data_IF_689844878817
#
_entry.id   IF_689844878817
#
_cell.length_a   1.000
_cell.length_b   1.000
_cell.length_c   1.000
_cell.angle_alpha   90.00
_cell.angle_beta   90.00
_cell.angle_gamma   90.00
#
_symmetry.space_group_name_H-M   'P 1'
#
loop_
_entity.id
_entity.type
_entity.pdbx_description
1 polymer ?
#
# COMPACT_ATOMS: atom_id res chain seq x y z
N UNK A 1 -3.45 -11.50 -4.60
CA UNK A 1 -2.73 -10.41 -3.61
C UNK A 1 -3.38 -9.10 -4.74
N UNK A 2 -3.90 -7.64 -4.15
CA UNK A 2 -3.78 -6.88 -4.31
C UNK A 2 -2.41 -5.51 -3.57
N UNK A 3 -2.52 -5.10 -4.86
CA UNK A 3 -0.80 -4.21 -4.59
C UNK A 3 -1.11 -2.33 -5.23
N UNK A 4 -1.14 -1.72 -3.94
CA UNK A 4 -1.91 -0.06 -4.56
C UNK A 4 -0.61 0.30 -4.98
N UNK A 5 -0.72 1.14 -6.21
CA UNK A 5 0.79 1.83 -6.82
C UNK A 5 0.29 3.59 -6.16
N UNK A 6 1.56 3.88 -5.33
CA UNK A 6 1.49 4.90 -4.66
C UNK A 6 2.20 6.12 -5.21
N UNK A 7 2.70 7.04 -4.82
CA UNK A 7 3.56 8.22 -4.94
C UNK A 7 3.23 9.70 -5.50
N UNK A 8 4.16 10.54 -5.23
CA UNK A 8 4.02 12.21 -5.32
C UNK A 8 3.31 12.33 -6.97
N UNK A 9 2.66 12.93 -7.45
CA UNK A 9 2.38 13.85 -8.53
C UNK A 9 3.64 13.66 -9.45
N UNK A 10 3.52 13.28 -10.69
CA UNK A 10 4.87 13.64 -11.76
C UNK A 10 5.91 12.34 -11.57
N UNK A 11 5.72 10.96 -10.53
CA UNK A 11 6.73 10.51 -10.39
C UNK A 11 6.71 9.25 -11.55
N UNK A 12 5.62 9.08 -12.23
CA UNK A 12 5.53 7.82 -13.26
C UNK A 12 4.59 7.00 -12.92
N UNK A 13 3.77 6.91 -11.91
CA UNK A 13 2.72 6.16 -11.47
C UNK A 13 1.58 5.76 -12.64
N UNK A 14 1.23 6.46 -13.17
CA UNK A 14 0.43 6.11 -14.36
C UNK A 14 1.16 5.30 -15.44
N UNK A 15 2.76 5.72 -15.86
CA UNK A 15 3.34 5.27 -16.57
C UNK A 15 3.88 3.93 -16.46
N UNK A 16 3.58 3.55 -15.16
CA UNK A 16 4.51 2.13 -14.82
C UNK A 16 2.93 1.33 -14.89
N UNK A 17 1.77 2.08 -14.43
CA UNK A 17 0.48 1.16 -14.36
C UNK A 17 -0.10 0.73 -15.62
N UNK A 18 0.08 1.29 -16.80
CA UNK A 18 0.19 1.44 -18.53
C UNK A 18 0.95 0.01 -18.70
N UNK A 19 2.30 0.26 -18.41
CA UNK A 19 3.58 -0.34 -19.01
C UNK A 19 3.32 -2.00 -18.57
N UNK A 20 2.32 -1.89 -17.07
CA UNK A 20 2.37 -3.53 -16.71
C UNK A 20 1.32 -3.78 -17.15
N UNK A 21 0.44 -3.35 -16.72
CA UNK A 21 -1.16 -3.60 -17.38
C UNK A 21 -1.61 -4.13 -18.58
N UNK A 22 -0.57 -3.30 -19.81
CA UNK A 22 -0.45 -3.34 -20.94
C UNK A 22 0.03 -5.04 -21.52
N UNK A 23 1.12 -4.91 -20.67
CA UNK A 23 1.69 -6.36 -20.79
C UNK A 23 0.78 -7.37 -20.43
N UNK A 24 0.14 -7.27 -19.67
CA UNK A 24 -1.20 -8.13 -18.95
C UNK A 24 -2.69 -8.65 -20.01
N UNK A 25 -2.90 -7.65 -21.20
CA UNK A 25 -4.00 -7.27 -21.97
C UNK A 25 -4.51 -8.77 -22.07
N UNK A 26 -3.78 -9.85 -22.42
CA UNK A 26 -4.45 -11.23 -21.65
C UNK A 26 -5.27 -11.77 -20.92
N UNK A 27 -5.00 -11.27 -20.23
CA UNK A 27 -6.32 -11.44 -18.71
C UNK A 27 -7.32 -11.11 -18.86
N UNK A 28 -7.73 -10.62 -19.91
CA UNK A 28 -9.60 -10.83 -20.04
C UNK A 28 -10.29 -12.26 -20.47
N UNK A 29 -9.74 -13.20 -20.16
CA UNK A 29 -9.55 -14.47 -20.15
C UNK A 29 -9.73 -15.34 -19.05
N UNK A 30 -9.59 -14.57 -17.93
CA UNK A 30 -9.32 -14.74 -16.41
C UNK A 30 -11.10 -15.22 -16.22
N UNK A 31 -11.58 -16.61 -15.04
CA UNK A 31 -12.96 -15.64 -14.25
C UNK A 31 -12.72 -14.49 -13.55
N UNK A 32 -13.73 -13.94 -12.97
CA UNK A 32 -13.95 -12.98 -12.01
C UNK A 32 -13.10 -11.69 -12.23
N UNK A 33 -12.56 -11.16 -13.64
CA UNK A 33 -11.79 -10.18 -14.48
C UNK A 33 -13.04 -9.19 -14.34
N UNK A 34 -12.60 -8.16 -13.10
CA UNK A 34 -13.64 -6.71 -13.57
C UNK A 34 -12.96 -5.78 -14.54
N UNK A 35 -13.53 -5.09 -15.02
CA UNK A 35 -12.90 -4.10 -15.66
C UNK A 35 -13.19 -2.46 -15.12
N UNK A 36 -12.59 -2.73 -14.12
CA UNK A 36 -12.35 -1.41 -13.32
C UNK A 36 -11.57 -0.34 -13.79
N UNK A 37 -11.64 0.88 -14.36
CA UNK A 37 -10.58 2.25 -14.09
C UNK A 37 -9.85 2.50 -13.14
N UNK A 38 -8.78 2.08 -13.21
CA UNK A 38 -7.68 2.19 -12.16
C UNK A 38 -7.08 0.50 -11.59
N UNK A 39 -7.31 -0.60 -11.98
CA UNK A 39 -7.39 -1.78 -11.75
C UNK A 39 -6.95 -2.56 -12.61
N UNK A 40 -5.61 -3.29 -12.90
CA UNK A 40 -5.28 -3.81 -13.70
C UNK A 40 -4.54 -6.07 -13.26
N UNK A 41 -5.12 -6.70 -13.93
CA UNK A 41 -4.32 -7.76 -13.59
C UNK A 41 -3.20 -8.29 -14.86
N UNK A 42 -2.21 -8.43 -13.66
CA UNK A 42 -1.01 -8.97 -14.49
C UNK A 42 -0.69 -10.60 -13.98
N UNK A 43 -0.56 -11.73 -14.78
CA UNK A 43 -0.21 -12.76 -14.36
C UNK A 43 0.95 -13.05 -13.94
N UNK A 44 1.73 -13.74 -13.04
CA UNK A 44 2.80 -14.03 -11.95
C UNK A 44 3.61 -14.99 -13.30
N UNK A 45 4.39 -15.01 -13.88
CA UNK A 45 5.54 -15.78 -15.02
C UNK A 45 5.92 -16.99 -13.80
N UNK A 46 5.32 -17.88 -14.04
CA UNK A 46 6.13 -19.18 -13.40
C UNK A 46 6.73 -20.33 -14.35
N UNK A 47 8.06 -20.38 -14.48
CA UNK A 47 8.58 -21.48 -15.39
C UNK A 47 8.36 -23.16 -14.59
N UNK A 48 8.00 -23.14 -13.34
CA UNK A 48 7.73 -24.63 -12.65
C UNK A 48 6.22 -24.87 -13.38
N UNK A 49 5.49 -23.99 -13.20
CA UNK A 49 3.85 -24.02 -13.91
C UNK A 49 3.93 -24.26 -15.47
N UNK A 50 4.70 -23.91 -16.00
CA UNK A 50 4.93 -24.15 -17.67
C UNK A 50 5.65 -25.11 -17.79
N UNK A 51 6.52 -25.23 -17.62
CA UNK A 51 7.36 -27.40 -17.37
C UNK A 51 6.43 -28.08 -17.39
N UNK A 52 5.83 -27.97 -15.99
CA UNK A 52 4.66 -29.12 -15.40
C UNK A 52 3.73 -28.94 -16.52
N UNK A 53 3.38 -27.94 -17.32
CA UNK A 53 2.08 -28.08 -18.33
C UNK A 53 2.59 -28.72 -19.31
N UNK A 54 3.97 -28.65 -20.07
CA UNK A 54 4.87 -29.33 -21.13
C UNK A 54 4.71 -31.11 -20.96
N UNK A 55 4.51 -31.44 -19.47
CA UNK A 55 4.63 -32.68 -19.01
C UNK A 55 3.40 -33.60 -19.07
N UNK A 56 2.22 -32.67 -18.97
CA UNK A 56 0.87 -33.04 -18.31
C UNK A 56 -0.08 -32.76 -19.11
N UNK A 57 0.11 -32.23 -20.45
CA UNK A 57 -0.26 -31.92 -21.23
C UNK A 57 -2.02 -31.00 -20.91
N UNK A 58 -1.93 -30.55 -19.85
CA UNK A 58 -3.74 -30.20 -19.38
C UNK A 58 -4.71 -29.48 -20.18
N UNK A 59 -5.83 -29.62 -19.68
CA UNK A 59 -6.53 -28.63 -20.91
C UNK A 59 -6.95 -27.28 -20.51
N UNK A 60 -5.84 -27.06 -19.21
CA UNK A 60 -5.95 -25.45 -18.90
C UNK A 60 -4.99 -25.00 -17.83
N UNK A 61 -4.00 -24.08 -18.27
CA UNK A 61 -3.18 -23.56 -17.45
C UNK A 61 -3.21 -21.97 -16.66
N UNK A 62 -3.73 -22.42 -15.49
CA UNK A 62 -3.58 -21.06 -14.27
C UNK A 62 -2.45 -20.57 -13.29
N UNK A 63 -1.77 -19.07 -14.09
CA UNK A 63 -1.19 -18.93 -13.19
C UNK A 63 -1.70 -17.79 -12.20
N UNK A 64 -0.47 -17.35 -11.36
CA UNK A 64 -0.94 -16.77 -10.20
C UNK A 64 -1.64 -15.20 -10.55
N UNK A 65 -1.99 -14.80 -10.28
CA UNK A 65 -2.59 -12.61 -10.33
C UNK A 65 -2.14 -12.34 -9.68
N UNK A 66 -1.96 -10.72 -9.74
CA UNK A 66 -1.49 -9.61 -8.85
C UNK A 66 -2.30 -8.90 -9.28
N UNK A 67 -2.88 -8.03 -8.85
CA UNK A 67 -4.04 -6.96 -8.98
C UNK A 67 -3.55 -5.69 -8.69
N UNK A 68 -3.15 -4.81 -9.66
CA UNK A 68 -2.71 -3.63 -9.39
C UNK A 68 -3.13 -2.65 -9.35
N UNK A 69 -3.65 -2.13 -8.47
CA UNK A 69 -4.41 -0.81 -8.44
C UNK A 69 -3.42 1.03 -8.74
N UNK A 70 -3.83 1.42 -9.45
CA UNK A 70 -3.43 2.99 -9.78
C UNK A 70 -4.44 4.02 -8.44
N UNK A 71 -3.33 4.17 -7.58
CA UNK A 71 -4.09 5.07 -6.22
C UNK A 71 -3.76 6.05 -6.32
N UNK A 72 -4.62 7.41 -6.83
CA UNK A 72 -4.49 9.03 -7.47
C UNK A 72 -3.15 9.65 -6.44
N UNK A 73 -2.43 10.30 -6.63
CA UNK A 73 -1.44 10.93 -6.25
C UNK A 73 -1.62 11.14 -5.04
N UNK A 74 -0.55 11.25 -3.73
CA UNK A 74 -1.03 11.72 -2.37
C UNK A 74 -0.63 13.30 -2.82
N UNK A 75 -1.42 14.31 -1.90
CA UNK A 75 -1.59 15.35 -1.97
C UNK A 75 -1.22 15.82 -0.44
N UNK A 76 0.20 16.54 -0.11
CA UNK A 76 0.41 16.60 1.47
C UNK A 76 -0.74 17.27 1.91
N UNK A 77 -0.92 16.79 3.28
CA UNK A 77 -1.82 16.93 4.37
C UNK A 77 -3.61 16.25 3.65
N UNK A 78 -2.93 14.97 3.27
CA UNK A 78 -4.50 14.52 2.81
C UNK A 78 -5.00 13.33 4.47
N UNK A 79 -3.79 13.84 5.21
CA UNK A 79 -4.52 12.93 6.42
C UNK A 79 -5.34 14.21 7.33
N UNK A 80 -5.18 15.50 7.17
CA UNK A 80 -6.35 16.33 7.79
C UNK A 80 -7.61 16.43 7.03
N UNK A 81 -8.08 15.61 6.37
CA UNK A 81 -9.45 15.16 5.96
C UNK A 81 -10.21 16.08 5.27
N UNK A 82 -9.63 16.46 4.18
CA UNK A 82 -10.38 17.64 3.36
C UNK A 82 -10.26 16.73 1.73
N UNK A 83 -11.54 15.92 1.35
CA UNK A 83 -11.69 15.37 -0.21
C UNK A 83 -11.37 14.50 -0.35
N UNK A 84 -10.16 14.70 -1.79
CA UNK A 84 -9.38 13.87 -1.93
C UNK A 84 -8.42 12.90 -0.84
N UNK A 85 -7.98 13.58 -0.08
CA UNK A 85 -7.12 12.37 1.02
C UNK A 85 -7.53 11.49 1.69
N UNK A 86 -9.11 11.67 1.73
CA UNK A 86 -9.66 10.48 2.72
C UNK A 86 -10.10 9.52 1.41
N UNK A 87 -10.08 9.47 0.34
CA UNK A 87 -10.75 8.71 -0.87
C UNK A 87 -9.14 8.05 -0.75
N UNK A 88 -7.97 8.72 -0.50
CA UNK A 88 -6.35 8.17 -1.12
C UNK A 88 -6.45 7.20 -0.06
N UNK A 89 -6.52 7.68 1.40
CA UNK A 89 -6.20 5.99 2.65
C UNK A 89 -7.40 5.44 2.50
N UNK A 90 -8.72 5.71 1.75
CA UNK A 90 -9.29 4.26 1.65
C UNK A 90 -8.93 3.45 0.71
N UNK A 91 -8.58 3.99 -0.26
CA UNK A 91 -7.94 3.48 -1.09
C UNK A 91 -6.99 2.53 -0.82
N UNK A 92 -6.14 2.76 -0.13
CA UNK A 92 -4.38 2.06 0.77
C UNK A 92 -5.40 1.05 1.51
N UNK A 93 -6.34 1.01 2.42
CA UNK A 93 -6.83 0.37 3.53
C UNK A 93 -7.22 -0.87 2.76
N UNK A 94 -7.77 -0.87 1.33
CA UNK A 94 -8.03 -2.28 0.71
C UNK A 94 -7.48 -3.02 0.11
N UNK A 95 -5.89 -2.40 -0.38
CA UNK A 95 -4.92 -3.58 -0.47
C UNK A 95 -4.10 -3.87 0.10
N UNK A 96 -3.62 -5.19 -0.34
CA UNK A 96 -2.47 -6.16 1.04
C UNK A 96 -1.45 -5.49 1.00
N UNK A 97 -0.43 -4.54 -0.13
CA UNK A 97 1.03 -4.06 -0.36
C UNK A 97 0.75 -3.13 -1.00
N UNK A 98 1.78 -2.54 -0.77
CA UNK A 98 2.31 -0.93 -1.07
C UNK A 98 3.21 -1.16 -2.19
N UNK A 99 3.36 0.01 -3.20
CA UNK A 99 3.76 -0.24 -4.50
C UNK A 99 4.45 1.38 -4.19
N UNK A 100 5.17 1.52 -3.82
CA UNK A 100 5.64 2.87 -3.61
C UNK A 100 6.45 3.39 -4.69
N UNK A 101 6.10 4.39 -5.93
CA UNK A 101 7.15 5.17 -7.01
C UNK A 101 7.34 6.47 -6.53
N UNK A 102 8.97 6.01 -6.12
CA UNK A 102 9.80 7.40 -6.14
C UNK A 102 10.73 8.02 -7.10
N UNK A 103 11.04 9.43 -7.58
CA UNK A 103 11.60 9.84 -8.75
C UNK A 103 12.76 10.02 -8.30
N UNK A 104 13.82 9.28 -8.55
CA UNK A 104 15.23 9.42 -8.75
C UNK A 104 15.77 9.93 -9.76
N UNK A 105 15.31 10.31 -11.16
CA UNK A 105 15.53 10.72 -12.20
C UNK A 105 15.71 12.22 -12.72
N UNK A 106 16.70 12.86 -13.14
CA UNK A 106 16.13 14.15 -13.91
C UNK A 106 15.91 14.39 -15.23
N UNK A 107 14.60 15.07 -15.18
CA UNK A 107 14.32 15.14 -16.23
C UNK A 107 13.80 16.68 -16.34
N UNK A 108 14.01 17.86 -17.36
CA UNK A 108 14.07 19.05 -17.12
C UNK A 108 12.25 19.46 -17.62
N UNK A 109 11.55 18.79 -18.46
CA UNK A 109 10.54 18.68 -19.08
C UNK A 109 9.11 18.31 -18.27
N UNK A 110 9.98 17.33 -16.87
CA UNK A 110 9.10 17.00 -16.07
C UNK A 110 8.99 18.11 -14.27
N UNK A 111 8.11 18.49 -14.34
CA UNK A 111 8.11 19.70 -13.07
C UNK A 111 7.73 18.98 -11.46
N UNK A 112 8.48 18.44 -10.68
CA UNK A 112 8.84 18.36 -9.52
C UNK A 112 7.43 18.63 -8.72
N UNK A 113 7.04 18.21 -7.54
CA UNK A 113 5.76 19.12 -7.08
C UNK A 113 6.59 20.02 -5.80
N UNK A 114 7.47 19.37 -5.17
CA UNK A 114 8.71 20.65 -4.75
C UNK A 114 9.80 21.28 -4.82
N UNK A 115 9.92 21.14 -6.49
CA UNK A 115 10.81 22.00 -7.21
C UNK A 115 12.20 21.15 -7.20
N UNK A 116 12.24 20.43 -6.25
CA UNK A 116 13.70 19.49 -6.62
C UNK A 116 13.58 18.44 -6.22
N UNK A 117 13.95 17.58 -6.88
CA UNK A 117 14.48 15.88 -6.10
C UNK A 117 14.95 15.62 -5.44
N UNK A 118 14.24 15.07 -4.59
CA UNK A 118 14.90 14.60 -3.40
C UNK A 118 14.03 12.99 -2.72
N UNK A 119 14.44 12.22 -3.04
CA UNK A 119 13.64 10.70 -3.36
C UNK A 119 13.61 10.17 -1.43
N UNK A 120 13.91 11.35 -0.85
CA UNK A 120 13.92 10.37 0.83
C UNK A 120 12.91 10.86 1.40
N UNK A 121 13.12 12.43 0.98
CA UNK A 121 12.08 13.52 1.82
C UNK A 121 10.76 13.24 1.25
N UNK A 122 10.74 12.57 -0.01
CA UNK A 122 9.54 11.95 -0.94
C UNK A 122 8.61 11.08 -0.40
N UNK A 123 9.60 10.32 -0.03
CA UNK A 123 9.35 8.53 0.87
C UNK A 123 8.24 9.17 2.36
N UNK A 124 9.58 9.77 2.88
CA UNK A 124 9.33 10.55 4.37
C UNK A 124 8.08 11.38 4.13
N UNK A 125 7.62 11.71 2.99
CA UNK A 125 6.15 12.82 2.96
C UNK A 125 5.12 11.49 2.95
N UNK A 126 5.15 10.64 2.29
CA UNK A 126 4.28 9.69 1.77
C UNK A 126 3.88 9.02 3.19
N UNK A 127 5.27 8.30 4.04
CA UNK A 127 5.21 7.77 5.14
C UNK A 127 4.66 8.13 6.42
N UNK A 128 4.60 9.87 6.51
CA UNK A 128 4.26 10.59 7.52
C UNK A 128 2.99 11.05 7.48
N UNK A 129 2.20 11.01 5.88
CA UNK A 129 0.83 11.10 5.92
C UNK A 129 0.38 9.35 6.19
N UNK A 130 0.75 8.64 5.80
CA UNK A 130 0.13 7.16 6.70
C UNK A 130 0.18 7.07 8.42
N UNK A 131 1.09 7.53 8.39
CA UNK A 131 1.41 7.71 9.90
C UNK A 131 0.46 8.33 11.22
N UNK A 132 0.00 9.57 10.44
CA UNK A 132 -1.00 10.48 10.88
C UNK A 132 -2.24 10.32 11.05
N UNK A 133 -2.42 8.97 9.58
CA UNK A 133 -3.83 8.63 9.43
C UNK A 133 -3.84 7.48 10.44
N UNK A 134 -2.91 6.69 10.97
CA UNK A 134 -2.69 5.51 11.50
C UNK A 134 -2.66 6.38 13.38
N UNK A 135 -2.10 7.41 13.74
CA UNK A 135 -2.87 7.90 15.11
C UNK A 135 -3.80 8.39 15.16
N UNK A 136 -4.84 8.95 14.46
CA UNK A 136 -5.94 9.26 14.31
C UNK A 136 -7.32 7.72 14.91
N UNK A 137 -6.81 6.77 13.73
CA UNK A 137 -7.72 5.29 13.74
C UNK A 137 -6.62 4.75 15.89
N UNK A 138 -5.95 4.62 15.74
CA UNK A 138 -5.14 4.15 17.20
C UNK A 138 -5.77 4.74 17.98
N UNK A 139 -6.17 6.46 18.04
CA UNK A 139 -6.28 7.08 19.32
C UNK A 139 -7.59 6.80 19.58
N UNK A 140 -9.15 6.90 17.99
CA UNK A 140 -10.14 6.41 18.52
C UNK A 140 -10.20 5.17 19.39
N UNK A 141 -9.51 4.17 18.83
CA UNK A 141 -9.59 2.96 19.14
C UNK A 141 -9.14 2.18 20.52
N UNK A 142 -8.18 3.63 21.38
CA UNK A 142 -7.74 3.86 22.68
C UNK A 142 -8.18 4.10 23.27
N UNK A 143 -9.23 5.15 23.21
CA UNK A 143 -10.40 5.73 23.98
C UNK A 143 -11.37 4.85 24.34
N UNK A 144 -11.96 3.84 22.93
CA UNK A 144 -12.92 2.83 23.17
C UNK A 144 -12.58 2.17 23.69
N UNK A 145 -11.35 1.44 24.65
CA UNK A 145 -10.76 0.02 25.07
C UNK A 145 -10.40 0.50 26.31
N UNK A 146 -10.30 2.38 26.66
CA UNK A 146 -9.92 2.67 27.81
C UNK A 146 -11.39 2.80 28.39
N UNK A 147 -12.37 2.81 27.79
CA UNK A 147 -13.97 3.28 28.43
C UNK A 147 -14.60 1.74 28.75
N UNK A 148 -14.37 0.51 28.14
CA UNK A 148 -14.59 -0.88 27.90
C UNK A 148 -13.77 -1.63 28.94
N UNK A 149 -12.65 -1.27 29.39
CA UNK A 149 -11.63 -1.38 30.51
C UNK A 149 -12.45 -1.70 31.91
N UNK A 150 -13.26 -0.62 31.90
CA UNK A 150 -14.18 0.06 33.13
C UNK A 150 -15.09 -0.96 33.56
N UNK A 151 -15.25 -2.29 32.75
CA UNK A 151 -16.18 -3.12 33.06
C UNK A 151 -15.65 -4.59 32.63
N UNK A 152 -14.72 -4.51 31.83
CA UNK A 152 -13.80 -5.82 31.21
C UNK A 152 -12.42 -5.65 31.65
N UNK A 153 -11.75 -6.32 32.19
CA UNK A 153 -10.09 -6.22 32.51
C UNK A 153 -9.16 -6.66 30.86
N UNK A 154 -9.91 -7.58 30.43
CA UNK A 154 -9.84 -8.50 29.18
C UNK A 154 -9.04 -7.52 28.19
N UNK A 155 -9.54 -6.16 28.01
CA UNK A 155 -8.89 -5.02 27.59
C UNK A 155 -7.29 -4.52 27.81
N UNK A 156 -7.04 -5.07 28.84
CA UNK A 156 -5.48 -4.52 28.66
C UNK A 156 -4.50 -4.37 28.34
N UNK A 157 -4.49 -5.69 27.60
CA UNK A 157 -3.67 -6.17 26.60
C UNK A 157 -3.52 -5.18 25.19
N UNK A 158 -5.11 -4.90 25.63
CA UNK A 158 -5.64 -4.65 24.12
C UNK A 158 -4.85 -2.86 24.08
N UNK A 159 -5.13 -1.90 25.61
CA UNK A 159 -4.84 -0.93 25.48
C UNK A 159 -2.88 -0.67 25.46
N UNK A 160 -2.79 -1.88 26.32
CA UNK A 160 -0.59 -2.12 26.51
C UNK A 160 0.03 -1.18 25.09
N UNK A 161 -0.73 -2.78 24.25
CA UNK A 161 -0.15 -2.65 22.53
C UNK A 161 -0.55 -1.25 21.86
N UNK A 162 -2.02 -0.97 22.04
CA UNK A 162 -2.42 0.20 21.52
C UNK A 162 -1.32 1.49 21.72
N UNK A 163 -1.11 1.85 22.64
CA UNK A 163 -0.18 2.23 23.74
C UNK A 163 1.39 2.74 22.91
N UNK A 164 1.61 1.07 22.99
CA UNK A 164 3.09 0.57 22.26
C UNK A 164 3.32 1.06 20.25
N UNK A 165 2.19 0.81 20.11
CA UNK A 165 1.94 1.45 18.41
C UNK A 165 1.95 3.01 18.18
N UNK A 166 1.12 3.50 19.21
CA UNK A 166 0.90 4.97 19.51
C UNK A 166 2.06 5.77 19.64
N UNK A 167 3.02 5.31 20.70
CA UNK A 167 4.05 5.92 20.86
C UNK A 167 5.16 5.71 19.46
N UNK A 168 5.45 4.80 19.12
CA UNK A 168 5.74 4.58 17.84
C UNK A 168 5.47 5.44 16.19
N UNK A 169 4.49 5.55 16.39
CA UNK A 169 3.40 6.58 15.27
C UNK A 169 3.76 8.25 15.65
N UNK A 170 3.53 8.44 17.05
CA UNK A 170 4.33 9.69 17.59
C UNK A 170 6.06 10.24 17.25
N UNK A 171 6.84 9.23 17.40
CA UNK A 171 7.98 9.35 16.79
C UNK A 171 7.88 9.66 15.16
N UNK A 172 6.95 9.56 14.62
CA UNK A 172 7.26 9.32 13.09
C UNK A 172 7.21 8.80 12.30
N UNK A 173 7.36 7.87 13.12
CA UNK A 173 8.29 5.96 12.45
C UNK A 173 6.67 4.89 11.92
N UNK A 174 7.40 3.98 11.32
CA UNK A 174 5.82 3.42 10.96
C UNK A 174 5.46 2.06 12.00
N UNK A 175 4.37 1.68 12.41
CA UNK A 175 4.05 0.51 13.05
C UNK A 175 4.46 -0.96 12.40
N UNK A 176 4.86 -0.88 11.33
CA UNK A 176 5.49 -2.31 10.98
C UNK A 176 6.81 -2.88 11.57
N UNK A 177 7.76 -1.82 12.01
CA UNK A 177 9.19 -2.12 12.37
C UNK A 177 8.69 -2.48 13.83
N UNK A 178 7.90 -2.40 14.71
CA UNK A 178 7.29 -3.24 15.89
C UNK A 178 7.62 -4.77 15.59
N UNK A 179 8.54 -5.22 16.82
CA UNK A 179 8.13 -6.46 16.69
C UNK A 179 7.18 -6.92 17.72
N UNK A 180 6.02 -7.48 16.81
CA UNK A 180 4.91 -8.04 17.70
C UNK A 180 4.39 -9.51 17.80
N UNK A 181 4.30 -9.83 18.77
CA UNK A 181 3.62 -11.65 19.15
C UNK A 181 2.80 -11.87 17.98
N UNK A 182 2.87 -12.92 17.49
CA UNK A 182 0.84 -13.14 16.59
C UNK A 182 -0.11 -12.99 17.23
N UNK A 183 0.15 -13.11 19.07
CA UNK A 183 -1.30 -12.86 19.20
C UNK A 183 -1.55 -10.88 19.32
N UNK A 184 -0.40 -10.22 19.35
CA UNK A 184 -0.38 -8.87 18.69
C UNK A 184 -0.66 -8.44 17.77
N UNK A 185 -0.53 -9.24 16.92
CA UNK A 185 -0.70 -8.97 15.40
C UNK A 185 -2.03 -9.41 15.82
N UNK A 186 -2.81 -10.24 15.60
CA UNK A 186 -4.73 -10.08 15.82
C UNK A 186 -5.16 -9.48 16.62
N UNK A 187 -4.89 -9.05 17.80
CA UNK A 187 -5.63 -8.09 18.55
C UNK A 187 -5.25 -6.75 17.12
N UNK A 188 -4.73 -6.46 16.73
CA UNK A 188 -4.34 -4.84 15.75
C UNK A 188 -5.20 -5.13 14.43
N UNK A 189 -5.01 -6.56 14.20
CA UNK A 189 -5.47 -6.80 13.00
C UNK A 189 -6.98 -5.86 11.90
N UNK A 190 -7.76 -5.88 12.78
CA UNK A 190 -8.88 -4.95 13.08
C UNK A 190 -8.78 -3.68 12.77
N UNK A 191 -7.62 -3.07 13.16
CA UNK A 191 -7.73 -1.68 13.19
C UNK A 191 -6.71 -0.96 11.88
N UNK A 192 -6.83 -2.30 10.64
CA UNK A 192 -6.44 -1.90 9.67
C UNK A 192 -5.30 -0.80 9.18
N UNK A 193 -4.49 -1.20 9.74
CA UNK A 193 -3.39 -0.01 9.69
C UNK A 193 -2.50 0.22 8.71
N UNK A 194 -2.43 1.36 8.33
CA UNK A 194 -1.74 1.25 6.78
C UNK A 194 -0.42 1.62 6.76
N UNK A 195 0.28 1.69 7.88
CA UNK A 195 1.92 1.39 8.31
C UNK A 195 2.10 0.20 8.35
N UNK A 196 1.09 -1.16 8.84
CA UNK A 196 1.56 -1.96 8.84
C UNK A 196 1.97 -2.90 7.78
N UNK A 197 1.05 -2.22 6.98
CA UNK A 197 1.53 -2.93 5.37
C UNK A 197 2.95 -3.08 4.72
N UNK A 198 3.56 -4.24 3.96
CA UNK A 198 4.35 -4.55 3.13
C UNK A 198 4.75 -2.76 1.87
N UNK A 199 5.75 -2.51 2.12
CA UNK A 199 5.97 -1.22 1.29
C UNK A 199 7.45 -1.77 0.33
N UNK A 200 6.64 -1.40 -1.04
CA UNK A 200 8.18 -2.05 -2.23
C UNK A 200 8.12 -0.31 -2.73
N UNK A 201 9.55 -0.06 -2.34
CA UNK A 201 9.97 1.12 -3.00
C UNK A 201 10.52 0.88 -4.55
N UNK A 202 10.22 1.84 -5.50
CA UNK A 202 10.53 1.46 -7.49
C UNK A 202 10.85 3.15 -7.89
N UNK A 203 11.70 2.98 -8.29
CA UNK A 203 12.38 3.94 -9.45
C UNK A 203 11.91 3.55 -10.79
N UNK A 204 12.08 4.53 -11.81
CA UNK A 204 11.72 4.40 -13.11
C UNK A 204 13.12 5.28 -13.35
N UNK A 205 14.49 4.52 -13.61
CA UNK A 205 15.50 5.82 -13.59
C UNK A 205 16.28 5.10 -15.29
N UNK A 206 15.39 4.11 -15.69
CA UNK A 206 15.79 3.91 -17.50
C UNK A 206 14.46 4.16 -17.81
N UNK A 207 13.94 5.31 -18.11
CA UNK A 207 12.92 5.44 -18.94
C UNK A 207 13.18 5.52 -20.61
N UNK A 208 14.30 6.12 -20.94
CA UNK A 208 15.25 7.00 -21.93
C UNK A 208 16.53 6.07 -22.36
N UNK A 209 15.22 5.28 -23.25
CA UNK A 209 16.28 4.56 -24.55
C UNK A 209 14.80 4.07 -25.62
#
# INVERSE_FOLDING_TARGET
>A
MKIGIVGLPNVGKSTLFNAITKAGAECANYPFCTIEPNIGMVPVPDDRLDNLAKIYDPEKVTHAVIEFVDIAGLVKGASKGEGLGNKFLSHIREVDSILEVVRCFEDPNIVHVDGSIDPIRDIETINLELVFADLETVNKRLERAKKLLKGDKSYQAEIDLLEKVKETLEQGRPARILELSDEEKEIIKDSFLLTMKPILYLSLIHISE
#
